data_IF_730422660359
#
_entry.id   IF_730422660359
#
_cell.length_a   1.000
_cell.length_b   1.000
_cell.length_c   1.000
_cell.angle_alpha   90.00
_cell.angle_beta   90.00
_cell.angle_gamma   90.00
#
_symmetry.space_group_name_H-M   'P 1'
#
loop_
_entity.id
_entity.type
_entity.pdbx_description
1 polymer ?
#
# COMPACT_ATOMS: atom_id res chain seq x y z
N UNK A 1 12.58 12.07 -8.26
CA UNK A 1 12.37 11.72 -9.22
C UNK A 1 12.49 9.87 -9.61
N UNK A 2 13.73 9.18 -8.75
CA UNK A 2 13.71 7.92 -9.67
C UNK A 2 12.84 6.97 -8.65
N UNK A 3 12.40 7.35 -8.09
CA UNK A 3 11.32 6.36 -6.76
C UNK A 3 9.97 6.85 -7.79
N UNK A 4 9.43 7.67 -8.63
CA UNK A 4 8.29 7.72 -8.91
C UNK A 4 8.25 6.94 -10.18
N UNK A 5 9.57 6.98 -11.16
CA UNK A 5 9.86 6.37 -12.33
C UNK A 5 9.65 4.87 -12.10
N UNK A 6 10.54 3.99 -10.69
CA UNK A 6 10.39 3.00 -10.37
C UNK A 6 8.93 2.34 -10.04
N UNK A 7 8.14 3.54 -9.16
CA UNK A 7 6.69 2.41 -9.57
C UNK A 7 5.87 2.67 -10.71
N UNK A 8 5.82 3.40 -11.83
CA UNK A 8 5.37 3.41 -12.90
C UNK A 8 6.24 4.81 -13.54
N UNK A 9 6.50 4.38 -14.94
CA UNK A 9 7.30 5.30 -15.75
C UNK A 9 6.13 6.74 -16.51
N UNK A 10 5.07 6.62 -16.61
CA UNK A 10 3.87 7.75 -16.49
C UNK A 10 3.87 8.72 -15.51
N UNK A 11 4.55 8.18 -14.52
CA UNK A 11 4.34 9.07 -13.22
C UNK A 11 5.51 10.58 -13.66
N UNK A 12 6.41 10.06 -14.53
CA UNK A 12 7.45 11.14 -14.52
C UNK A 12 6.94 11.45 -16.33
N UNK A 13 6.85 10.41 -16.97
CA UNK A 13 6.85 10.56 -18.51
C UNK A 13 5.43 10.29 -19.00
N UNK A 14 4.32 11.56 -18.60
CA UNK A 14 2.70 11.87 -19.02
C UNK A 14 2.02 11.09 -20.29
N UNK A 15 3.39 10.94 -21.72
CA UNK A 15 3.23 10.41 -22.87
C UNK A 15 3.67 8.88 -22.90
N UNK A 16 4.11 8.57 -22.24
CA UNK A 16 4.03 7.16 -22.21
C UNK A 16 3.14 5.96 -22.07
N UNK A 17 2.89 6.02 -23.21
CA UNK A 17 1.96 5.09 -23.71
C UNK A 17 2.05 3.40 -23.57
N UNK A 18 1.64 2.92 -22.53
CA UNK A 18 2.60 1.68 -22.23
C UNK A 18 1.90 1.14 -20.74
N UNK A 19 1.70 -0.20 -20.41
CA UNK A 19 2.07 -0.32 -19.55
C UNK A 19 3.32 -0.74 -18.60
N UNK A 20 3.63 -0.65 -17.15
CA UNK A 20 4.73 -1.44 -16.51
C UNK A 20 4.37 -3.03 -16.45
N UNK A 21 6.03 -3.25 -16.42
CA UNK A 21 5.88 -4.56 -15.64
C UNK A 21 5.30 -4.72 -14.14
N UNK A 22 5.24 -3.99 -13.51
CA UNK A 22 5.11 -3.91 -12.71
C UNK A 22 3.28 -3.67 -12.44
N UNK A 23 2.86 -2.94 -13.50
CA UNK A 23 1.51 -2.70 -13.16
C UNK A 23 0.74 -3.88 -13.82
N UNK A 24 1.39 -4.58 -14.78
CA UNK A 24 1.09 -5.85 -15.76
C UNK A 24 0.99 -6.88 -14.10
N UNK A 25 2.30 -6.94 -13.66
CA UNK A 25 1.86 -7.85 -12.93
C UNK A 25 0.85 -8.20 -11.61
N UNK A 26 0.80 -6.54 -11.07
CA UNK A 26 -0.79 -5.78 -10.22
C UNK A 26 -2.13 -6.43 -11.26
N UNK A 27 -2.15 -6.54 -12.56
CA UNK A 27 -2.83 -6.22 -13.38
C UNK A 27 -3.56 -8.19 -13.41
N UNK A 28 -2.75 -8.59 -13.44
CA UNK A 28 -2.67 -10.52 -13.28
C UNK A 28 -2.70 -10.95 -12.17
N UNK A 29 -1.89 -10.50 -10.96
CA UNK A 29 -2.65 -11.17 -9.91
C UNK A 29 -3.83 -10.34 -9.46
N UNK A 30 -4.19 -9.64 -9.39
CA UNK A 30 -5.83 -9.32 -9.00
C UNK A 30 -6.81 -10.04 -9.96
N UNK A 31 -6.48 -10.02 -11.39
CA UNK A 31 -7.41 -11.23 -12.46
C UNK A 31 -7.78 -12.63 -11.76
N UNK A 32 -6.58 -13.03 -11.24
CA UNK A 32 -6.48 -14.35 -10.91
C UNK A 32 -7.31 -14.11 -9.46
N UNK A 33 -7.34 -13.36 -8.47
CA UNK A 33 -8.00 -13.20 -7.38
C UNK A 33 -9.59 -12.48 -7.34
N UNK A 34 -9.96 -11.66 -8.33
CA UNK A 34 -11.13 -11.42 -8.90
C UNK A 34 -12.04 -12.72 -9.04
N UNK A 35 -10.92 -13.54 -10.14
CA UNK A 35 -11.91 -14.34 -10.71
C UNK A 35 -12.18 -15.98 -9.83
N UNK A 36 -11.40 -16.07 -8.51
CA UNK A 36 -11.74 -16.59 -7.78
C UNK A 36 -12.80 -16.07 -6.21
N UNK A 37 -13.07 -14.94 -6.46
CA UNK A 37 -14.22 -14.18 -5.81
C UNK A 37 -13.78 -13.19 -4.64
N UNK A 38 -12.52 -13.31 -4.59
CA UNK A 38 -12.03 -12.30 -3.28
C UNK A 38 -12.31 -10.70 -3.81
N UNK A 39 -11.59 -10.18 -2.88
CA UNK A 39 -11.68 -8.88 -2.67
C UNK A 39 -10.90 -7.83 -2.46
N UNK A 40 -9.95 -6.62 -3.32
CA UNK A 40 -8.46 -6.55 -3.09
C UNK A 40 -8.66 -4.90 -2.60
N UNK A 41 -8.06 -4.80 -1.34
CA UNK A 41 -7.66 -3.13 -1.29
C UNK A 41 -6.52 -3.27 -2.02
N UNK A 42 -6.16 -1.97 -2.38
CA UNK A 42 -4.97 -1.76 -3.45
C UNK A 42 -4.98 -0.25 -2.90
N UNK A 43 -3.18 -0.10 -2.21
CA UNK A 43 -2.71 1.04 -1.63
C UNK A 43 -1.75 1.43 -2.39
N UNK A 44 -1.56 2.98 -2.69
CA UNK A 44 -0.48 3.67 -3.02
C UNK A 44 -0.20 5.17 -1.93
N UNK A 45 0.75 5.15 -2.29
CA UNK A 45 0.86 6.92 -1.49
C UNK A 45 1.26 7.74 -2.85
N UNK A 46 1.01 7.18 -4.35
CA UNK A 46 0.80 8.46 -5.14
C UNK A 46 -0.55 8.50 -6.14
N UNK A 47 -1.46 9.29 -5.58
CA UNK A 47 -2.65 8.92 -6.46
C UNK A 47 -2.51 8.79 -8.12
N UNK A 48 -1.68 9.47 -8.85
CA UNK A 48 -1.44 9.09 -10.40
C UNK A 48 -1.32 7.40 -10.48
N UNK A 49 -0.68 7.10 -9.63
CA UNK A 49 -0.56 5.34 -10.00
C UNK A 49 -2.19 4.71 -9.87
N UNK A 50 -2.77 5.04 -8.48
CA UNK A 50 -4.01 4.62 -8.29
C UNK A 50 -4.84 4.61 -9.92
N UNK A 51 -4.60 6.13 -10.15
CA UNK A 51 -6.14 7.01 -11.40
C UNK A 51 -5.23 5.85 -12.56
N UNK A 52 -3.93 5.41 -12.46
CA UNK A 52 -3.24 4.70 -14.30
C UNK A 52 -4.07 3.40 -13.99
N UNK A 53 -4.28 2.64 -12.67
CA UNK A 53 -4.72 1.50 -12.43
C UNK A 53 -6.28 1.55 -12.55
N UNK A 54 -6.89 2.44 -12.43
CA UNK A 54 -8.56 3.02 -12.42
C UNK A 54 -9.05 3.33 -14.22
N UNK A 55 -7.63 3.55 -14.63
CA UNK A 55 -8.20 3.63 -16.25
C UNK A 55 -7.99 2.15 -16.63
N UNK A 56 -7.19 1.32 -16.60
CA UNK A 56 -6.61 -0.21 -16.99
C UNK A 56 -8.23 -0.89 -16.28
N UNK A 57 -8.79 -0.47 -15.64
CA UNK A 57 -9.60 -1.29 -14.92
C UNK A 57 -10.77 -1.18 -15.22
N UNK A 58 -11.12 0.46 -15.76
CA UNK A 58 -12.45 0.56 -16.65
C UNK A 58 -12.40 0.26 -18.15
N UNK A 59 -10.96 -0.21 -18.30
CA UNK A 59 -11.02 -0.52 -19.93
C UNK A 59 -10.80 -1.76 -20.04
N UNK A 60 -10.39 -2.66 -19.01
CA UNK A 60 -11.05 -4.03 -18.82
C UNK A 60 -12.68 -4.34 -18.17
N UNK A 61 -13.52 -3.64 -17.92
CA UNK A 61 -14.77 -3.31 -17.60
C UNK A 61 -14.95 -3.79 -16.34
N UNK A 62 -13.41 -3.47 -15.62
CA UNK A 62 -14.00 -4.13 -14.24
C UNK A 62 -14.56 -2.61 -13.00
N UNK A 63 -15.23 -3.38 -12.20
CA UNK A 63 -15.40 -2.24 -11.43
C UNK A 63 -14.72 -2.04 -9.89
N UNK A 64 -14.67 -1.01 -9.73
CA UNK A 64 -13.73 -0.69 -8.40
C UNK A 64 -14.68 0.50 -7.59
N UNK A 65 -13.99 0.98 -6.76
CA UNK A 65 -14.10 1.52 -5.61
C UNK A 65 -12.62 2.78 -5.57
N UNK A 66 -13.01 4.06 -5.70
CA UNK A 66 -11.87 5.03 -5.60
C UNK A 66 -11.87 5.74 -4.23
N UNK A 67 -10.57 5.73 -3.42
CA UNK A 67 -10.68 6.74 -1.60
C UNK A 67 -9.32 7.48 -2.07
N UNK A 68 -8.95 9.06 -2.51
CA UNK A 68 -8.02 9.70 -2.64
C UNK A 68 -8.34 10.82 -1.86
N UNK A 69 -7.56 12.02 -1.35
CA UNK A 69 -7.62 13.28 -0.63
C UNK A 69 -8.90 13.86 -1.37
N UNK A 70 -8.90 13.92 -2.36
CA UNK A 70 -10.19 14.40 -3.40
C UNK A 70 -11.56 13.67 -3.24
N UNK A 71 -11.88 12.59 -2.68
CA UNK A 71 -12.77 11.90 -2.71
C UNK A 71 -13.91 12.74 -1.97
N UNK A 72 -14.68 13.11 -2.28
CA UNK A 72 -15.82 14.57 -1.37
C UNK A 72 -16.86 13.77 -0.63
N UNK A 73 -17.48 11.77 -1.14
CA UNK A 73 -18.57 11.51 -0.33
C UNK A 73 -17.23 9.82 0.23
N UNK A 74 -16.64 10.31 0.85
CA UNK A 74 -15.97 9.12 1.51
C UNK A 74 -16.99 7.85 1.72
N UNK A 75 -18.22 7.91 2.79
CA UNK A 75 -19.18 6.89 2.78
C UNK A 75 -19.78 6.36 1.79
N UNK A 76 -20.00 7.05 0.75
CA UNK A 76 -20.41 6.44 -0.52
C UNK A 76 -19.59 5.05 -1.21
N UNK A 77 -18.69 5.51 -1.36
CA UNK A 77 -17.00 4.91 -2.23
C UNK A 77 -16.96 3.33 -0.90
N UNK A 78 -16.82 3.34 0.12
CA UNK A 78 -16.72 2.47 0.84
C UNK A 78 -18.06 1.78 1.27
N UNK A 79 -19.63 2.18 1.28
CA UNK A 79 -20.42 1.57 0.82
C UNK A 79 -20.78 0.62 -0.28
N UNK A 80 -20.06 1.56 -1.77
CA UNK A 80 -20.19 0.75 -2.91
C UNK A 80 -19.20 -0.19 -2.89
N UNK A 81 -17.93 -0.03 -2.31
CA UNK A 81 -17.26 -1.34 -2.06
C UNK A 81 -17.54 -3.12 -1.04
N UNK A 82 -18.17 -1.65 -0.13
CA UNK A 82 -18.50 -2.82 0.80
C UNK A 82 -20.11 -3.66 0.90
N UNK A 83 -21.15 -3.00 -0.33
CA UNK A 83 -22.20 -3.69 -0.48
C UNK A 83 -22.29 -4.52 -2.01
N UNK A 84 -21.71 -4.02 -2.79
CA UNK A 84 -21.52 -4.65 -4.19
C UNK A 84 -20.86 -5.60 -4.58
N UNK A 85 -21.19 -7.00 -4.52
CA UNK A 85 -20.32 -7.99 -4.63
C UNK A 85 -19.32 -8.09 -5.94
N UNK A 86 -20.05 -7.55 -7.07
CA UNK A 86 -19.34 -7.47 -8.24
C UNK A 86 -17.89 -5.72 -7.96
N UNK A 87 -17.69 -5.14 -7.19
CA UNK A 87 -16.89 -4.13 -6.89
C UNK A 87 -15.93 -5.31 -5.97
N UNK A 88 -14.68 -5.50 -6.89
CA UNK A 88 -13.87 -6.48 -5.82
C UNK A 88 -12.67 -5.68 -5.87
N UNK A 89 -12.46 -4.08 -6.32
CA UNK A 89 -11.11 -3.74 -6.08
C UNK A 89 -11.57 -2.36 -5.09
N UNK A 90 -10.65 -1.88 -4.16
CA UNK A 90 -10.95 -0.70 -3.70
C UNK A 90 -9.45 -0.05 -3.90
N UNK A 91 -9.20 0.98 -4.90
CA UNK A 91 -7.95 1.80 -5.06
C UNK A 91 -8.00 3.32 -3.41
N UNK A 92 -6.81 3.01 -3.27
CA UNK A 92 -7.52 3.75 -1.44
C UNK A 92 -5.50 4.45 -1.63
N UNK A 93 -5.24 5.87 -1.88
CA UNK A 93 -4.38 6.24 -1.27
C UNK A 93 -3.81 6.21 0.37
N UNK A 94 -2.85 5.84 0.38
CA UNK A 94 -2.36 6.03 1.99
C UNK A 94 -2.61 7.07 2.66
N UNK A 95 -2.48 8.24 2.49
CA UNK A 95 -3.00 9.54 3.07
C UNK A 95 -4.62 9.33 3.12
N UNK A 96 -5.37 9.10 2.34
CA UNK A 96 -6.97 9.02 2.99
C UNK A 96 -6.80 7.64 3.64
N UNK A 97 -6.51 6.59 3.61
CA UNK A 97 -6.62 4.97 4.28
C UNK A 97 -6.42 5.40 5.85
N UNK A 98 -5.38 6.85 6.25
CA UNK A 98 -5.58 7.08 7.81
C UNK A 98 -6.54 7.20 8.63
N UNK A 99 -7.42 7.02 8.33
CA UNK A 99 -9.29 7.67 9.26
C UNK A 99 -9.70 6.17 9.27
N UNK A 100 -10.01 5.50 10.13
CA UNK A 100 -10.91 4.88 11.01
C UNK A 100 -11.59 3.43 9.46
N UNK A 101 -11.43 3.90 8.44
CA UNK A 101 -11.88 2.36 7.67
C UNK A 101 -12.06 1.22 8.26
N UNK A 102 -13.22 0.50 8.63
CA UNK A 102 -13.25 -0.56 8.52
C UNK A 102 -13.67 -1.33 6.84
N UNK A 103 -13.15 -2.25 6.45
CA UNK A 103 -12.88 -2.95 5.35
C UNK A 103 -12.77 -4.32 5.48
N UNK A 104 -13.17 -5.58 6.21
CA UNK A 104 -13.48 -6.60 6.34
C UNK A 104 -13.85 -7.44 5.70
N UNK A 105 -14.45 -7.00 4.34
CA UNK A 105 -14.99 -7.75 3.17
C UNK A 105 -13.79 -8.15 2.51
N UNK A 106 -12.82 -7.64 2.57
CA UNK A 106 -11.14 -7.85 1.84
C UNK A 106 -10.02 -9.10 2.46
N UNK A 107 -10.21 -9.83 1.81
CA UNK A 107 -9.66 -10.28 2.40
C UNK A 107 -7.60 -10.68 1.75
N UNK A 108 -7.59 -9.89 0.55
CA UNK A 108 -6.07 -9.28 -0.07
C UNK A 108 -5.98 -7.75 0.35
N UNK A 109 -4.53 -7.73 0.67
CA UNK A 109 -4.19 -6.26 0.57
C UNK A 109 -3.06 -6.31 -0.64
N UNK A 110 -2.61 -5.21 -1.20
CA UNK A 110 -1.88 -4.71 -2.31
C UNK A 110 -0.96 -3.37 -1.84
N UNK A 111 -0.03 -3.81 -1.55
CA UNK A 111 0.86 -2.44 -1.32
C UNK A 111 1.74 -2.09 -2.93
N UNK A 112 1.39 -1.21 -3.39
CA UNK A 112 1.68 -1.14 -5.07
C UNK A 112 3.24 -0.36 -5.34
N UNK A 113 3.25 0.48 -3.98
CA UNK A 113 5.27 1.09 -3.85
C UNK A 113 4.98 1.62 -2.50
N UNK A 114 6.32 1.02 -2.24
CA UNK A 114 6.77 0.70 -0.71
C UNK A 114 6.76 2.07 -0.51
N UNK A 115 6.51 2.42 1.16
CA UNK A 115 6.41 4.02 1.65
C UNK A 115 7.57 3.98 2.70
N UNK A 116 8.16 5.31 2.75
CA UNK A 116 8.94 5.75 3.69
C UNK A 116 8.39 5.07 5.03
N UNK A 117 7.75 5.04 5.68
CA UNK A 117 6.97 5.01 6.94
C UNK A 117 6.43 3.41 7.34
N UNK A 118 7.25 2.50 7.79
CA UNK A 118 6.14 1.31 7.91
C UNK A 118 5.10 1.44 8.14
N UNK A 119 4.49 2.13 9.17
CA UNK A 119 3.85 2.03 10.58
C UNK A 119 2.47 2.61 9.51
N UNK A 120 2.85 3.33 8.44
CA UNK A 120 1.50 3.62 7.33
C UNK A 120 1.22 2.05 6.66
N UNK A 121 2.27 1.56 5.97
CA UNK A 121 1.56 0.17 5.63
C UNK A 121 0.90 -0.80 6.53
N UNK A 122 1.48 -1.13 7.73
CA UNK A 122 0.89 -1.54 8.98
C UNK A 122 -0.53 -1.22 8.83
N UNK A 123 -0.67 0.01 9.14
CA UNK A 123 -1.91 0.28 9.24
C UNK A 123 -3.03 0.26 7.83
N UNK A 124 -2.51 0.06 7.03
CA UNK A 124 -2.93 -0.19 5.44
C UNK A 124 -3.62 -1.14 5.90
N UNK A 125 -2.56 -2.34 6.30
CA UNK A 125 -2.76 -3.79 6.59
C UNK A 125 -4.46 -4.36 7.22
N UNK A 126 -3.62 -3.54 8.52
CA UNK A 126 -4.83 -3.43 9.62
C UNK A 126 -6.51 -2.91 9.55
N UNK A 127 -6.58 -2.09 8.00
CA UNK A 127 -8.15 -1.75 7.21
C UNK A 127 -8.78 -3.63 7.28
N UNK A 128 -8.38 -4.57 6.56
CA UNK A 128 -8.85 -5.30 6.23
C UNK A 128 -8.69 -6.29 7.69
N UNK A 129 -7.50 -6.37 8.43
CA UNK A 129 -7.64 -7.36 9.50
C UNK A 129 -7.84 -6.50 10.97
N UNK A 130 -9.15 -6.90 10.64
CA UNK A 130 -10.12 -6.33 11.99
C UNK A 130 -10.99 -6.96 12.61
N UNK A 131 -11.93 -6.55 13.84
CA UNK A 131 -12.55 -7.61 14.53
C UNK A 131 -13.94 -7.30 13.73
N UNK A 132 -14.46 -9.12 13.16
CA UNK A 132 -15.19 -9.39 12.07
C UNK A 132 -14.24 -9.44 10.81
N UNK A 133 -13.26 -9.76 10.77
CA UNK A 133 -12.78 -10.76 9.74
C UNK A 133 -12.52 -12.10 9.79
N UNK A 134 -13.23 -12.84 9.26
CA UNK A 134 -12.92 -14.16 9.84
C UNK A 134 -12.54 -15.03 8.82
N UNK A 135 -11.90 -14.02 7.49
CA UNK A 135 -10.40 -14.82 6.99
C UNK A 135 -9.79 -14.29 7.03
N UNK A 136 -8.33 -14.89 6.96
CA UNK A 136 -7.18 -14.67 6.81
C UNK A 136 -7.23 -13.92 5.72
N UNK A 137 -6.01 -12.71 6.09
CA UNK A 137 -5.75 -11.46 5.28
C UNK A 137 -4.25 -11.53 4.90
N UNK A 138 -4.39 -11.54 3.31
CA UNK A 138 -2.92 -12.17 2.86
C UNK A 138 -2.43 -10.26 2.32
N UNK A 139 -0.95 -10.24 2.66
CA UNK A 139 -0.46 -8.71 1.90
C UNK A 139 0.70 -8.97 0.29
N UNK A 140 0.51 -8.68 -0.39
CA UNK A 140 1.09 -8.36 -1.30
C UNK A 140 1.94 -6.72 -1.29
N UNK A 141 2.96 -7.29 -1.48
CA UNK A 141 4.16 -6.01 -1.73
C UNK A 141 4.69 -6.24 -3.08
N UNK A 142 4.23 -5.04 -4.30
CA UNK A 142 4.85 -4.78 -5.68
C UNK A 142 5.78 -4.28 -5.68
N UNK A 143 7.11 -4.96 -5.55
CA UNK A 143 8.41 -4.09 -5.74
C UNK A 143 9.35 -4.44 -6.98
N UNK A 144 9.88 -3.11 -7.99
CA UNK A 144 10.36 -3.09 -8.39
C UNK A 144 12.12 -3.69 -8.61
N UNK A 145 12.53 -5.17 -9.23
CA UNK A 145 14.25 -5.44 -8.95
C UNK A 145 15.19 -4.23 -9.41
N UNK A 146 16.13 -4.05 -8.45
CA UNK A 146 17.47 -3.61 -8.82
C UNK A 146 16.63 -1.97 -8.98
N UNK A 147 15.76 -1.74 -8.07
CA UNK A 147 15.42 -0.14 -8.32
C UNK A 147 15.36 0.23 -7.04
N UNK A 148 15.24 1.93 -6.40
CA UNK A 148 15.23 2.27 -5.11
C UNK A 148 14.10 1.55 -4.21
N UNK A 149 12.77 1.16 -4.84
CA UNK A 149 12.05 0.71 -3.95
C UNK A 149 12.76 -0.51 -3.08
N UNK A 150 13.69 -1.27 -3.69
CA UNK A 150 14.50 -2.13 -2.57
C UNK A 150 15.44 -1.98 -2.03
N UNK A 151 15.93 -0.86 -1.81
CA UNK A 151 15.99 0.29 -0.98
C UNK A 151 15.35 0.50 0.01
N UNK A 152 14.83 0.73 -0.10
CA UNK A 152 13.63 1.63 1.12
C UNK A 152 12.93 0.26 1.73
N UNK A 153 12.55 -0.71 0.98
CA UNK A 153 12.61 -1.88 2.52
C UNK A 153 13.80 -2.24 3.07
N UNK A 154 15.03 -2.33 2.54
CA UNK A 154 16.00 -2.66 3.17
C UNK A 154 16.08 -1.82 4.40
N UNK A 155 15.82 0.02 4.09
CA UNK A 155 15.86 0.60 5.09
C UNK A 155 14.56 0.62 5.54
N UNK A 156 13.29 0.22 5.71
CA UNK A 156 12.26 -0.16 6.62
C UNK A 156 12.70 -1.24 7.21
N UNK A 157 13.29 -2.87 7.34
CA UNK A 157 13.79 -3.50 7.37
C UNK A 157 14.99 -3.62 8.76
N UNK A 158 15.75 -2.58 8.47
CA UNK A 158 17.05 -1.70 9.57
C UNK A 158 16.08 -1.34 10.36
N UNK A 159 15.37 0.00 10.40
CA UNK A 159 14.59 0.27 11.10
C UNK A 159 13.32 -0.60 12.17
N UNK A 160 12.97 -1.60 11.59
CA UNK A 160 12.22 -2.58 12.31
C UNK A 160 13.55 -3.04 13.08
N UNK A 161 14.29 -3.70 12.67
CA UNK A 161 15.45 -4.34 13.90
C UNK A 161 15.89 -3.47 15.08
N UNK A 162 16.02 -2.39 14.49
CA UNK A 162 16.63 -1.68 15.58
C UNK A 162 15.50 -1.05 16.88
N UNK A 163 14.37 -0.57 16.13
CA UNK A 163 13.36 -0.85 17.44
C UNK A 163 13.20 -1.96 17.94
N UNK A 164 13.47 -3.56 17.44
CA UNK A 164 13.00 -4.36 17.87
C UNK A 164 14.37 -4.55 19.28
N UNK A 165 15.25 -4.35 18.75
CA UNK A 165 16.67 -4.11 19.55
C UNK A 165 16.48 -3.85 21.19
N UNK A 166 16.08 -2.17 20.41
CA UNK A 166 15.72 -1.23 21.56
C UNK A 166 14.21 -1.75 22.87
N UNK A 167 13.65 -2.49 22.13
CA UNK A 167 12.82 -3.31 23.08
C UNK A 167 12.87 -4.27 23.88
N UNK A 168 13.77 -5.52 23.05
CA UNK A 168 14.20 -6.13 24.32
C UNK A 168 15.29 -6.05 24.96
N UNK A 169 15.98 -4.73 24.71
CA UNK A 169 16.96 -4.18 25.36
C UNK A 169 16.52 -3.61 26.47
N UNK A 170 15.04 -3.20 27.07
CA UNK A 170 14.51 -2.10 27.59
C UNK A 170 15.01 -2.74 29.64
N UNK A 171 15.27 -3.73 29.89
CA UNK A 171 16.06 -3.87 30.86
C UNK A 171 17.62 -3.52 31.38
N UNK A 172 18.09 -3.00 30.58
CA UNK A 172 19.19 -2.76 30.27
C UNK A 172 19.89 -1.47 29.44
N UNK A 173 19.39 -0.43 29.67
CA UNK A 173 19.78 1.08 28.89
C UNK A 173 20.53 1.09 29.74
N UNK A 174 21.99 0.83 30.04
CA UNK A 174 23.03 2.19 30.60
C UNK A 174 22.94 3.58 29.92
N UNK A 175 22.82 4.20 30.46
CA UNK A 175 22.24 5.54 30.27
C UNK A 175 23.38 6.25 29.20
N UNK A 176 22.82 6.39 27.84
CA UNK A 176 23.56 6.63 26.90
C UNK A 176 23.81 8.06 27.68
N UNK A 177 25.50 8.43 27.17
CA UNK A 177 25.89 10.22 27.60
C UNK A 177 25.59 10.57 26.22
N UNK A 178 25.20 12.33 26.68
CA UNK A 178 25.01 13.55 25.73
C UNK A 178 25.77 13.37 24.49
N UNK A 179 27.38 12.61 24.44
CA UNK A 179 28.12 12.56 23.47
C UNK A 179 27.46 11.05 22.67
N UNK A 180 27.25 10.25 23.34
CA UNK A 180 27.07 9.13 22.29
C UNK A 180 25.63 9.41 21.61
N UNK A 181 24.56 10.86 22.00
CA UNK A 181 23.42 10.88 21.62
C UNK A 181 23.73 11.96 20.35
N UNK A 182 24.51 12.48 20.38
CA UNK A 182 25.31 13.75 19.84
C UNK A 182 25.88 12.85 18.19
N UNK A 183 26.05 11.85 18.19
CA UNK A 183 26.59 10.53 17.33
C UNK A 183 25.76 9.98 16.53
N UNK A 184 24.79 9.54 17.63
CA UNK A 184 23.38 9.10 16.64
C UNK A 184 22.37 9.61 16.04
N UNK A 185 22.89 11.41 16.23
CA UNK A 185 22.22 12.18 15.31
C UNK A 185 23.10 12.41 14.23
N UNK A 186 24.02 12.61 13.72
CA UNK A 186 24.93 12.56 12.62
C UNK A 186 24.57 12.26 10.98
#
# INVERSE_FOLDING_TARGET
MLFRSACHPQLIFPDFDGISGKTEQIIDTFDTLRSEGHKVLIFSSFVRHLEILAEVFRQRGWKYALLTGSTNNRPSEIAHFTEQKDVQAFLISLKAGGVGLNLTQADYVFIIDPWWNPAAESQAIARAHRIGQDKQVIAYRFITQNSIEEKILQLQEDKRRLAETFITDSEALPALSNEQWADLLK
#
